data_IF_999112419491
#
_entry.id   IF_999112419491
#
_cell.length_a   1.000
_cell.length_b   1.000
_cell.length_c   1.000
_cell.angle_alpha   90.00
_cell.angle_beta   90.00
_cell.angle_gamma   90.00
#
_symmetry.space_group_name_H-M   'P 1'
#
loop_
_entity.id
_entity.type
_entity.pdbx_description
1 polymer ?
#
# COMPACT_ATOMS: atom_id res chain seq x y z
N UNK A 1 -1.96 14.25 -3.78
CA UNK A 1 -2.06 13.81 -4.78
C UNK A 1 -3.02 15.29 -5.23
N UNK A 2 -4.36 15.29 -4.44
CA UNK A 2 -5.09 17.03 -5.12
C UNK A 2 -4.48 18.29 -4.81
N UNK A 3 -3.60 18.69 -3.63
CA UNK A 3 -2.87 19.84 -3.14
C UNK A 3 -1.84 19.75 -4.25
N UNK A 4 -1.17 18.47 -4.45
CA UNK A 4 -0.49 18.93 -6.17
C UNK A 4 -0.30 19.64 -7.27
N UNK A 5 -1.84 19.22 -7.04
CA UNK A 5 -2.21 19.08 -8.59
C UNK A 5 -2.73 20.76 -8.72
N UNK A 6 -2.94 21.43 -7.41
CA UNK A 6 -3.66 22.08 -7.08
C UNK A 6 -2.05 23.59 -7.25
N UNK A 7 -1.29 23.42 -6.15
CA UNK A 7 -0.04 23.90 -6.53
C UNK A 7 1.01 23.84 -7.65
N UNK A 8 0.35 22.92 -8.47
CA UNK A 8 1.30 22.48 -9.66
C UNK A 8 0.65 23.44 -11.27
N UNK A 9 -0.25 23.77 -10.53
CA UNK A 9 -1.52 24.52 -11.57
C UNK A 9 -1.82 25.73 -11.28
N UNK A 10 -1.10 26.59 -9.97
CA UNK A 10 -1.91 27.70 -9.53
C UNK A 10 -3.08 27.97 -9.42
N UNK A 11 -3.25 26.77 -8.80
CA UNK A 11 -5.01 26.67 -9.13
C UNK A 11 -5.70 26.94 -10.22
N UNK A 12 -5.40 26.89 -11.35
CA UNK A 12 -5.88 26.55 -12.66
C UNK A 12 -6.52 24.93 -13.04
N UNK A 13 -6.26 23.94 -12.15
CA UNK A 13 -6.57 22.55 -12.18
C UNK A 13 -8.14 22.90 -12.41
N UNK A 14 -8.76 22.30 -13.32
CA UNK A 14 -10.68 22.37 -13.45
C UNK A 14 -10.99 21.14 -12.74
N UNK A 15 -12.36 21.01 -12.40
CA UNK A 15 -13.26 20.04 -11.62
C UNK A 15 -13.11 18.55 -12.34
N UNK A 16 -13.11 18.56 -13.78
CA UNK A 16 -12.69 17.44 -14.80
C UNK A 16 -11.07 16.97 -14.10
N UNK A 17 -9.93 17.56 -14.03
CA UNK A 17 -8.93 16.81 -13.25
C UNK A 17 -8.96 16.76 -11.95
N UNK A 18 -9.37 17.26 -10.98
CA UNK A 18 -10.06 16.83 -10.29
C UNK A 18 -10.24 15.55 -9.91
N UNK A 19 -11.39 15.55 -10.80
CA UNK A 19 -12.65 13.96 -11.22
C UNK A 19 -11.30 12.97 -11.19
N UNK A 20 -10.44 13.58 -12.01
CA UNK A 20 -9.77 12.14 -12.75
C UNK A 20 -8.45 11.75 -11.56
N UNK A 21 -7.97 13.02 -10.69
CA UNK A 21 -7.02 12.54 -9.70
C UNK A 21 -7.60 11.45 -8.86
N UNK A 22 -9.19 12.13 -8.28
CA UNK A 22 -9.72 11.12 -7.09
C UNK A 22 -9.78 9.55 -7.80
N UNK A 23 -10.27 9.52 -9.09
CA UNK A 23 -10.33 7.96 -9.60
C UNK A 23 -9.25 7.35 -9.69
N UNK A 24 -8.31 7.68 -10.15
CA UNK A 24 -6.43 6.89 -9.85
C UNK A 24 -6.73 6.57 -8.08
N UNK A 25 -6.54 7.67 -7.50
CA UNK A 25 -6.88 7.09 -5.82
C UNK A 25 -7.87 6.11 -5.75
N UNK A 26 -9.07 6.18 -6.27
CA UNK A 26 -9.74 4.70 -6.00
C UNK A 26 -9.32 3.61 -6.46
N UNK A 27 -8.56 3.61 -7.82
CA UNK A 27 -8.39 2.45 -8.66
C UNK A 27 -6.80 1.82 -7.69
N UNK A 28 -6.31 2.87 -7.02
CA UNK A 28 -4.65 2.43 -6.30
C UNK A 28 -5.42 1.98 -4.99
N UNK A 29 -6.10 2.47 -4.60
CA UNK A 29 -7.03 1.51 -3.23
C UNK A 29 -8.03 0.13 -3.63
N UNK A 30 -8.20 0.00 -4.70
CA UNK A 30 -8.99 -1.38 -4.94
C UNK A 30 -8.10 -2.45 -5.77
N UNK A 31 -7.15 -1.51 -6.26
CA UNK A 31 -5.99 -2.79 -6.90
C UNK A 31 -5.56 -3.81 -6.48
N UNK A 32 -5.68 -4.96 -7.05
CA UNK A 32 -5.32 -6.61 -6.67
C UNK A 32 -3.96 -6.52 -5.70
N UNK A 33 -3.69 -7.01 -4.71
CA UNK A 33 -2.88 -7.86 -4.13
C UNK A 33 -1.99 -8.75 -4.98
N UNK A 34 -1.34 -8.73 -5.63
CA UNK A 34 -0.07 -9.70 -6.29
C UNK A 34 1.37 -10.09 -5.81
N UNK A 35 1.09 -10.78 -5.06
CA UNK A 35 2.65 -10.86 -4.95
C UNK A 35 3.83 -11.57 -5.57
N UNK A 36 4.78 -11.00 -5.32
CA UNK A 36 6.09 -11.55 -6.24
C UNK A 36 6.57 -12.85 -6.56
N UNK A 37 6.94 -13.49 -7.53
CA UNK A 37 7.14 -14.28 -7.10
C UNK A 37 8.29 -15.33 -5.96
N UNK A 38 7.46 -16.26 -5.44
CA UNK A 38 8.37 -16.58 -4.48
C UNK A 38 8.13 -15.62 -2.84
N UNK A 39 7.09 -14.78 -3.11
CA UNK A 39 7.50 -13.75 -1.39
C UNK A 39 6.89 -15.04 -0.50
N UNK A 40 5.94 -15.73 -1.28
CA UNK A 40 4.31 -16.41 -0.13
C UNK A 40 5.68 -17.65 0.49
N UNK A 41 6.40 -18.65 -0.22
CA UNK A 41 7.28 -19.28 0.22
C UNK A 41 8.43 -19.29 0.65
N UNK A 42 9.22 -18.25 0.53
CA UNK A 42 9.97 -17.64 1.31
C UNK A 42 9.59 -16.91 2.99
N UNK A 43 8.53 -16.34 2.92
CA UNK A 43 8.05 -15.87 4.31
C UNK A 43 7.67 -17.05 5.22
N UNK A 44 6.69 -17.65 4.33
CA UNK A 44 6.50 -18.99 5.47
C UNK A 44 7.77 -19.44 5.76
N UNK A 45 8.68 -20.03 4.43
CA UNK A 45 9.85 -20.99 5.29
C UNK A 45 10.72 -20.08 6.78
N UNK A 46 11.13 -18.71 6.63
CA UNK A 46 11.42 -17.88 7.06
C UNK A 46 10.92 -17.93 8.48
N UNK A 47 9.74 -17.71 8.81
CA UNK A 47 8.68 -17.56 9.80
C UNK A 47 8.44 -19.02 10.66
N UNK A 48 9.28 -19.92 10.04
CA UNK A 48 9.30 -21.21 10.67
C UNK A 48 10.82 -21.08 11.89
N UNK A 49 11.60 -20.56 11.32
CA UNK A 49 13.13 -20.56 11.98
C UNK A 49 13.35 -19.01 12.83
N UNK A 50 12.67 -17.93 12.39
CA UNK A 50 12.64 -16.52 12.44
C UNK A 50 11.31 -15.56 13.04
N UNK A 51 11.53 -14.49 13.78
CA UNK A 51 10.68 -13.59 14.23
C UNK A 51 11.05 -12.87 12.87
N UNK A 52 9.43 -12.26 12.41
CA UNK A 52 9.69 -11.48 11.18
C UNK A 52 8.87 -10.20 11.50
N UNK A 53 9.41 -9.18 10.99
CA UNK A 53 9.05 -7.54 11.24
C UNK A 53 8.72 -7.26 9.93
N UNK A 54 7.53 -6.43 9.71
CA UNK A 54 7.48 -6.03 8.46
C UNK A 54 7.64 -4.26 8.70
N UNK A 55 8.43 -3.62 7.46
CA UNK A 55 8.89 -2.32 7.92
C UNK A 55 8.33 -1.73 6.77
N UNK A 56 8.02 -0.63 6.81
CA UNK A 56 7.12 0.05 5.34
C UNK A 56 7.04 1.23 5.74
N UNK A 57 6.92 1.94 4.45
CA UNK A 57 6.94 3.71 4.36
C UNK A 57 5.26 3.86 4.67
N UNK A 58 4.65 4.72 4.90
CA UNK A 58 3.22 5.28 4.48
C UNK A 58 2.43 4.96 5.70
N UNK A 59 1.29 5.15 5.48
CA UNK A 59 0.39 5.12 6.67
C UNK A 59 0.04 3.33 7.41
N UNK A 60 0.00 3.50 8.38
CA UNK A 60 0.01 1.93 8.97
C UNK A 60 -1.48 1.15 8.81
N UNK A 61 -2.70 2.37 8.78
CA UNK A 61 -4.00 1.72 8.65
C UNK A 61 -4.08 1.00 6.90
N UNK A 62 -3.15 1.65 6.08
CA UNK A 62 -3.30 0.96 4.90
C UNK A 62 -2.14 0.16 4.36
N UNK A 63 -1.30 0.01 5.08
CA UNK A 63 -0.44 -1.25 5.40
C UNK A 63 -0.89 -2.57 5.81
N UNK A 64 -1.65 -2.34 6.71
CA UNK A 64 -2.66 -3.31 7.69
C UNK A 64 -3.41 -4.25 6.25
N UNK A 65 -3.89 -3.24 5.89
CA UNK A 65 -5.04 -3.62 5.23
C UNK A 65 -4.60 -4.19 3.86
N UNK A 66 -3.30 -4.05 3.05
CA UNK A 66 -2.33 -4.38 2.31
C UNK A 66 -1.67 -6.07 2.59
N UNK A 67 -1.53 -5.74 3.97
CA UNK A 67 -0.98 -7.40 4.34
C UNK A 67 -2.07 -8.36 4.65
N UNK A 68 -3.17 -7.86 5.19
CA UNK A 68 -4.16 -8.90 5.15
C UNK A 68 -4.78 -9.31 4.22
N UNK A 69 -4.61 -8.55 2.66
CA UNK A 69 -5.69 -8.61 1.99
C UNK A 69 -4.11 -9.59 0.78
N UNK A 70 -2.97 -9.43 1.26
CA UNK A 70 -2.17 -10.56 0.78
C UNK A 70 -1.79 -12.17 1.15
N UNK A 71 -2.63 -11.84 2.67
CA UNK A 71 -2.70 -13.22 3.22
C UNK A 71 -1.32 -14.01 4.05
N UNK A 72 -0.40 -12.61 4.22
CA UNK A 72 0.99 -13.07 4.76
C UNK A 72 0.73 -12.24 6.30
N UNK A 73 -0.19 -11.89 6.62
CA UNK A 73 0.01 -11.60 7.91
C UNK A 73 0.23 -12.11 9.24
N UNK A 74 -0.27 -13.19 8.57
CA UNK A 74 -0.07 -14.57 9.61
C UNK A 74 1.46 -14.55 10.29
N UNK A 75 2.09 -14.39 9.56
CA UNK A 75 3.48 -15.02 9.18
C UNK A 75 4.19 -13.50 10.24
N UNK A 76 4.11 -12.30 9.98
CA UNK A 76 4.66 -11.69 10.61
C UNK A 76 4.14 -10.91 12.27
N UNK A 77 5.11 -11.11 12.77
CA UNK A 77 5.17 -10.53 14.33
C UNK A 77 4.33 -8.73 15.38
N UNK A 78 5.29 -8.31 13.94
CA UNK A 78 4.71 -7.03 13.69
C UNK A 78 4.62 -6.64 12.52
N UNK A 79 3.75 -4.92 12.13
CA UNK A 79 3.96 -4.01 11.10
C UNK A 79 4.40 -2.87 11.69
N UNK A 80 5.27 -2.52 10.63
CA UNK A 80 5.62 -0.48 11.39
C UNK A 80 5.87 -0.16 10.31
N UNK A 81 5.30 0.78 10.47
CA UNK A 81 5.98 2.32 9.62
C UNK A 81 7.00 3.22 10.19
N UNK A 82 7.71 3.45 9.19
CA UNK A 82 8.67 4.26 9.75
C UNK A 82 8.40 5.70 8.84
#
# INVERSE_FOLDING_TARGET
MIETSIELTDGSVSGKEIQQVLEFGREMLAAPIELLPHVHEVVEELSKNFLLLLITKGDLIDQEIKIARSGLADYFSAVGSC
#
